data_IF_231460666323
#
_entry.id   IF_231460666323
#
_cell.length_a   1.000
_cell.length_b   1.000
_cell.length_c   1.000
_cell.angle_alpha   90.00
_cell.angle_beta   90.00
_cell.angle_gamma   90.00
#
_symmetry.space_group_name_H-M   'P 1'
#
loop_
_entity.id
_entity.type
_entity.pdbx_description
1 polymer ?
#
# COMPACT_ATOMS: atom_id res chain seq x y z
N UNK A 1 -10.90 -13.34 29.39
CA UNK A 1 -10.60 -12.15 28.66
C UNK A 1 -9.14 -12.37 27.70
N UNK A 2 -9.54 -13.49 26.79
CA UNK A 2 -8.04 -14.00 26.62
C UNK A 2 -7.38 -12.99 25.64
N UNK A 3 -6.29 -12.38 26.08
CA UNK A 3 -5.75 -11.81 25.07
C UNK A 3 -5.32 -12.34 23.65
N UNK A 4 -6.07 -12.11 22.49
CA UNK A 4 -5.51 -12.05 21.10
C UNK A 4 -4.31 -10.84 20.63
N UNK A 5 -3.01 -11.49 21.08
CA UNK A 5 -2.01 -10.39 20.19
C UNK A 5 -1.84 -10.13 18.78
N UNK A 6 -3.01 -9.15 18.68
CA UNK A 6 -3.52 -8.46 17.57
C UNK A 6 -1.95 -7.94 17.21
N UNK A 7 -1.23 -8.87 16.24
CA UNK A 7 -0.58 -8.05 15.18
C UNK A 7 -1.34 -6.84 14.32
N UNK A 8 -1.34 -5.71 14.89
CA UNK A 8 -2.42 -4.48 14.26
C UNK A 8 -1.61 -4.43 12.91
N UNK A 9 -2.54 -4.78 12.03
CA UNK A 9 -2.44 -4.34 10.45
C UNK A 9 -1.87 -3.46 10.28
N UNK A 10 -0.90 -2.48 9.57
CA UNK A 10 -0.35 -1.37 8.72
C UNK A 10 -1.81 -0.51 9.09
N UNK A 11 -2.12 0.55 9.35
CA UNK A 11 -3.24 1.40 9.06
C UNK A 11 -2.96 1.55 7.78
N UNK A 12 -4.27 1.25 6.78
CA UNK A 12 -4.04 1.26 5.19
C UNK A 12 -5.41 2.48 4.91
N UNK A 13 -5.10 3.37 5.43
CA UNK A 13 -5.68 4.44 4.54
C UNK A 13 -5.01 5.32 3.06
N UNK A 14 -6.49 5.50 2.99
CA UNK A 14 -5.87 6.21 1.34
C UNK A 14 -4.87 6.47 1.10
N UNK A 15 -3.95 7.52 1.99
CA UNK A 15 -2.48 8.44 1.92
C UNK A 15 -1.55 7.50 2.04
N UNK A 16 -1.57 6.66 2.46
CA UNK A 16 -0.95 5.20 2.82
C UNK A 16 -0.43 4.25 1.67
N UNK A 17 -2.00 4.49 0.88
CA UNK A 17 -1.85 3.43 -0.25
C UNK A 17 -1.44 4.08 -0.99
N UNK A 18 -1.67 5.19 -1.51
CA UNK A 18 -0.98 6.58 -2.39
C UNK A 18 0.36 7.07 -2.08
N UNK A 19 0.67 7.21 -1.11
CA UNK A 19 2.13 7.46 -0.73
C UNK A 19 2.78 6.11 -1.42
N UNK A 20 2.29 4.78 -1.09
CA UNK A 20 3.03 3.18 -1.36
C UNK A 20 3.09 3.34 -2.71
N UNK A 21 2.24 3.57 -3.68
CA UNK A 21 2.23 3.58 -5.15
C UNK A 21 2.62 2.88 -5.90
N UNK A 22 4.28 3.17 -5.91
CA UNK A 22 5.35 2.68 -7.02
C UNK A 22 5.45 1.80 -6.35
N UNK A 23 5.56 1.68 -4.67
CA UNK A 23 6.04 -0.17 -3.88
C UNK A 23 5.00 -0.81 -4.64
N UNK A 24 3.85 -0.53 -4.41
CA UNK A 24 2.91 -1.58 -4.37
C UNK A 24 3.29 -2.29 -5.81
N UNK A 25 2.69 -0.98 -7.22
CA UNK A 25 3.41 -1.72 -8.31
C UNK A 25 4.39 -2.28 -9.01
N UNK A 26 5.62 -2.09 -8.03
CA UNK A 26 7.16 -2.82 -8.10
C UNK A 26 6.86 -4.12 -7.81
N UNK A 27 6.13 -4.46 -6.80
CA UNK A 27 6.17 -5.77 -5.83
C UNK A 27 4.90 -6.52 -6.02
N UNK A 28 3.80 -6.25 -6.04
CA UNK A 28 2.50 -6.61 -5.94
C UNK A 28 1.79 -6.56 -7.13
N UNK A 29 2.82 -6.03 -8.41
CA UNK A 29 2.12 -6.28 -9.20
C UNK A 29 1.50 -7.35 -10.15
N UNK A 30 2.02 -8.62 -10.06
CA UNK A 30 1.40 -9.65 -10.23
C UNK A 30 0.04 -10.23 -9.76
N UNK A 31 0.02 -10.12 -8.30
CA UNK A 31 -1.29 -10.43 -7.73
C UNK A 31 -2.23 -9.23 -8.27
N UNK A 32 -1.96 -8.23 -8.66
CA UNK A 32 -2.61 -6.97 -8.74
C UNK A 32 -2.95 -7.16 -10.17
N UNK A 33 -2.26 -7.57 -11.17
CA UNK A 33 -2.95 -8.01 -12.69
C UNK A 33 -3.68 -9.29 -12.55
N UNK A 34 -3.46 -10.35 -11.73
CA UNK A 34 -4.50 -11.47 -11.77
C UNK A 34 -5.62 -11.06 -10.99
N UNK A 35 -5.75 -10.13 -10.29
CA UNK A 35 -7.18 -9.74 -10.04
C UNK A 35 -8.20 -8.74 -10.63
N UNK A 36 -7.13 -7.95 -11.66
CA UNK A 36 -8.16 -7.52 -12.58
C UNK A 36 -8.61 -7.99 -13.52
N UNK A 37 -7.67 -8.72 -14.00
CA UNK A 37 -7.59 -10.09 -14.95
C UNK A 37 -9.30 -10.93 -15.26
N UNK A 38 -8.82 -11.48 -13.61
CA UNK A 38 -10.23 -11.95 -13.16
C UNK A 38 -11.49 -11.20 -13.21
N UNK A 39 -11.47 -9.82 -12.75
CA UNK A 39 -12.38 -8.67 -13.24
C UNK A 39 -12.95 -8.44 -14.14
N UNK A 40 -12.34 -8.76 -15.13
CA UNK A 40 -12.50 -8.20 -16.63
C UNK A 40 -13.18 -9.31 -16.94
N UNK A 41 -12.81 -10.53 -16.85
CA UNK A 41 -13.32 -11.47 -17.38
C UNK A 41 -14.54 -11.91 -16.31
N UNK A 42 -14.54 -11.75 -15.49
CA UNK A 42 -15.96 -11.74 -14.83
C UNK A 42 -16.40 -10.75 -13.73
N UNK A 43 -17.32 -9.89 -13.95
CA UNK A 43 -17.93 -8.73 -12.85
C UNK A 43 -18.24 -9.55 -11.50
N UNK A 44 -18.91 -10.39 -11.04
CA UNK A 44 -19.24 -10.90 -10.02
C UNK A 44 -17.94 -10.70 -8.60
N UNK A 45 -18.14 -10.19 -7.69
CA UNK A 45 -17.24 -10.45 -6.60
C UNK A 45 -16.76 -11.09 -5.90
N UNK A 46 -17.89 -12.50 -6.11
CA UNK A 46 -17.38 -13.38 -5.14
C UNK A 46 -16.26 -14.32 -5.97
N UNK A 47 -16.35 -14.43 -7.43
CA UNK A 47 -15.57 -15.25 -7.89
C UNK A 47 -14.11 -14.38 -8.16
N UNK A 48 -14.11 -13.59 -7.84
CA UNK A 48 -12.44 -12.78 -7.54
C UNK A 48 -11.81 -12.36 -5.91
N UNK A 49 -13.00 -13.59 -5.10
CA UNK A 49 -12.32 -12.82 -3.58
C UNK A 49 -11.08 -13.68 -3.50
N UNK A 50 -10.32 -14.82 -3.54
CA UNK A 50 -9.28 -15.49 -3.70
C UNK A 50 -7.94 -14.71 -3.97
N UNK A 51 -8.18 -14.09 -5.37
CA UNK A 51 -6.89 -12.99 -6.17
C UNK A 51 -7.11 -12.01 -5.11
N UNK A 52 -8.59 -11.09 -4.49
CA UNK A 52 -8.10 -10.26 -3.67
C UNK A 52 -7.94 -10.47 -2.80
N UNK A 53 -7.84 -10.93 -2.14
CA UNK A 53 -7.53 -11.65 -0.87
C UNK A 53 -5.50 -11.87 -0.76
N UNK A 54 -5.10 -12.59 -2.27
CA UNK A 54 -3.78 -12.52 -2.13
C UNK A 54 -3.41 -11.17 -2.42
N UNK A 55 -3.68 -9.91 -3.33
CA UNK A 55 -3.53 -8.42 -3.31
C UNK A 55 -3.49 -7.74 -2.27
N UNK A 56 -4.51 -7.75 -1.31
CA UNK A 56 -4.30 -7.67 0.23
C UNK A 56 -3.26 -8.06 1.04
N UNK A 57 -3.64 -9.20 0.98
CA UNK A 57 -2.11 -9.80 1.60
C UNK A 57 -0.42 -9.28 1.31
N UNK A 58 -0.47 -9.69 -0.06
CA UNK A 58 0.86 -8.56 -0.60
C UNK A 58 0.88 -7.50 -0.13
N UNK A 59 0.20 -6.12 -0.32
CA UNK A 59 -0.18 -4.67 0.08
C UNK A 59 0.24 -4.81 1.88
N UNK A 60 -0.59 -6.06 2.60
CA UNK A 60 0.13 -5.28 3.93
C UNK A 60 1.22 -5.87 4.48
N UNK A 61 1.93 -7.04 3.46
CA UNK A 61 2.95 -7.01 4.11
C UNK A 61 4.34 -5.84 3.49
N UNK A 62 4.04 -5.91 2.39
CA UNK A 62 4.60 -4.31 2.23
C UNK A 62 4.38 -3.56 3.00
N UNK A 63 3.74 -2.83 3.17
CA UNK A 63 3.42 -1.67 4.31
C UNK A 63 4.29 -2.34 5.47
N UNK A 64 4.10 -3.05 5.67
CA UNK A 64 4.94 -3.83 7.29
C UNK A 64 6.30 -3.81 6.86
N UNK A 65 7.05 -4.05 5.96
CA UNK A 65 8.05 -3.76 5.36
C UNK A 65 8.59 -2.46 4.99
N UNK A 66 7.72 -1.30 4.55
CA UNK A 66 8.26 -0.32 4.44
C UNK A 66 8.35 0.27 6.04
N UNK A 67 7.46 0.46 6.56
CA UNK A 67 7.54 0.64 8.01
C UNK A 67 8.35 0.52 8.73
N UNK A 68 9.02 -1.03 8.78
CA UNK A 68 10.40 -1.19 9.08
C UNK A 68 11.59 -0.67 8.86
N UNK A 69 11.92 0.01 6.90
CA UNK A 69 13.32 -0.05 6.42
C UNK A 69 13.37 1.11 6.57
N UNK A 70 12.22 2.40 6.24
CA UNK A 70 11.92 3.72 6.17
C UNK A 70 10.83 4.45 6.86
N UNK A 71 10.60 4.21 8.21
CA UNK A 71 9.72 4.62 8.96
C UNK A 71 9.46 6.12 8.65
N UNK A 72 10.31 6.83 9.23
CA UNK A 72 10.62 8.38 8.63
C UNK A 72 10.04 9.25 7.25
N UNK A 73 10.50 8.63 6.80
CA UNK A 73 10.69 9.26 5.22
C UNK A 73 9.06 8.68 4.45
N UNK A 74 8.42 7.24 5.46
CA UNK A 74 7.45 7.29 4.48
C UNK A 74 6.45 7.91 5.57
N UNK A 75 6.62 7.97 6.79
CA UNK A 75 5.65 9.39 7.55
C UNK A 75 5.73 10.45 6.95
N UNK A 76 6.37 11.15 7.29
CA UNK A 76 6.66 12.38 6.43
C UNK A 76 5.68 12.33 5.00
N UNK A 77 5.74 11.50 3.75
CA UNK A 77 5.27 11.74 2.53
C UNK A 77 3.45 11.01 3.26
N UNK A 78 3.43 10.17 3.60
CA UNK A 78 1.94 9.75 4.18
C UNK A 78 1.27 10.79 4.26
N UNK A 79 2.06 11.77 6.17
CA UNK A 79 1.19 12.86 6.56
C UNK A 79 0.95 13.98 5.37
N UNK A 80 2.14 14.54 4.22
CA UNK A 80 1.65 15.44 3.59
C UNK A 80 0.49 15.06 2.41
N UNK A 81 0.78 13.44 2.52
CA UNK A 81 -0.91 13.33 1.01
C UNK A 81 -1.70 13.08 1.76
N UNK A 82 -1.77 12.73 3.20
CA UNK A 82 -3.05 12.85 4.00
C UNK A 82 -3.39 14.39 3.91
N UNK A 83 -2.65 15.68 4.03
CA UNK A 83 -2.80 16.96 4.45
C UNK A 83 -3.58 17.35 3.33
N UNK A 84 -2.92 16.97 1.96
CA UNK A 84 -3.40 17.53 0.91
C UNK A 84 -3.82 16.63 0.01
N UNK A 85 -4.98 15.92 0.82
CA UNK A 85 -6.09 15.09 -0.03
C UNK A 85 -5.51 14.00 -1.58
N UNK A 86 -4.23 13.49 -1.07
CA UNK A 86 -3.51 13.03 -1.94
C UNK A 86 -2.83 13.49 -3.22
N UNK A 87 -2.74 14.99 -3.10
CA UNK A 87 -2.47 15.57 -4.35
C UNK A 87 -0.61 15.46 -4.03
N UNK A 88 -0.05 14.87 -5.11
CA UNK A 88 1.35 14.68 -5.42
C UNK A 88 2.38 15.46 -5.68
N UNK A 89 1.74 17.41 -6.12
CA UNK A 89 2.42 17.99 -6.92
C UNK A 89 3.13 18.83 -5.51
N UNK A 90 2.15 18.43 -4.49
CA UNK A 90 2.20 19.47 -3.19
C UNK A 90 3.01 19.35 -2.34
N UNK A 91 3.29 17.68 -2.45
CA UNK A 91 4.42 16.35 -1.72
C UNK A 91 5.65 15.77 -2.48
N UNK A 92 6.02 16.48 -3.82
CA UNK A 92 6.70 16.27 -4.37
C UNK A 92 8.39 16.19 -3.95
N UNK A 93 8.52 16.95 -2.16
CA UNK A 93 9.45 17.22 -1.53
C UNK A 93 9.71 15.90 -0.67
N UNK A 94 8.98 15.32 -0.40
CA UNK A 94 8.95 14.45 0.90
C UNK A 94 8.76 12.88 -0.31
N UNK A 95 8.27 12.83 -0.71
CA UNK A 95 8.28 11.94 -2.16
C UNK A 95 9.28 11.72 -2.61
N UNK A 96 10.72 12.79 -2.95
CA UNK A 96 11.97 12.03 -3.54
C UNK A 96 12.95 12.15 -2.19
N UNK A 97 12.24 12.52 -0.56
CA UNK A 97 12.77 12.57 0.34
C UNK A 97 12.72 10.34 1.04
N UNK A 98 11.41 10.37 0.07
CA UNK A 98 11.08 9.02 0.62
C UNK A 98 11.48 7.90 -0.67
N UNK A 99 11.44 8.43 -1.98
CA UNK A 99 12.32 7.61 -3.13
C UNK A 99 13.54 7.20 -2.44
N UNK A 100 14.54 7.93 -2.11
CA UNK A 100 16.02 8.26 -1.59
C UNK A 100 16.30 7.06 -0.20
N UNK A 101 14.82 7.16 0.39
CA UNK A 101 15.50 6.64 1.71
C UNK A 101 15.04 5.10 1.57
N UNK A 102 14.23 4.67 0.86
CA UNK A 102 13.32 3.91 0.29
C UNK A 102 13.46 3.38 -1.31
N UNK A 103 14.34 3.12 -1.92
CA UNK A 103 14.40 2.40 -3.77
C UNK A 103 13.69 1.64 -3.69
N UNK A 104 12.90 1.32 -5.09
CA UNK A 104 12.60 0.47 -5.61
C UNK A 104 13.04 -0.73 -5.97
#
# INVERSE_FOLDING_TARGET
MGGETLQSAPVTTSAVLMSTSKHITSRCGEENRAFLNCKRDDPNPEKCLAQGQKVTKCVVSLLRDLHETCPKAMDAFTKCMDYYGNEFELCRKQQADFDKSCPL
#
